data_IF_308726781683
#
_entry.id   IF_308726781683
#
_cell.length_a   1.000
_cell.length_b   1.000
_cell.length_c   1.000
_cell.angle_alpha   90.00
_cell.angle_beta   90.00
_cell.angle_gamma   90.00
#
_symmetry.space_group_name_H-M   'P 1'
#
loop_
_entity.id
_entity.type
_entity.pdbx_description
1 polymer ?
#
# COMPACT_ATOMS: atom_id res chain seq x y z
N UNK A 1 -12.18 14.58 19.31
CA UNK A 1 -11.89 13.67 18.20
C UNK A 1 -12.71 14.25 16.71
N UNK A 2 -12.00 14.55 15.59
CA UNK A 2 -12.26 15.28 14.78
C UNK A 2 -13.82 14.22 13.98
N UNK A 3 -15.01 14.76 13.63
CA UNK A 3 -15.97 14.05 13.53
C UNK A 3 -15.88 13.65 12.01
N UNK A 4 -16.36 11.85 11.56
CA UNK A 4 -16.07 11.58 10.15
C UNK A 4 -16.02 12.31 8.99
N UNK A 5 -17.57 13.70 9.17
CA UNK A 5 -17.82 13.91 8.16
C UNK A 5 -16.63 15.98 7.84
N UNK A 6 -16.15 16.06 8.97
CA UNK A 6 -14.60 16.97 8.95
C UNK A 6 -13.32 16.51 8.36
N UNK A 7 -12.99 15.12 8.76
CA UNK A 7 -12.48 14.72 7.94
C UNK A 7 -12.63 14.58 6.27
N UNK A 8 -13.68 14.24 5.89
CA UNK A 8 -14.40 13.91 4.71
C UNK A 8 -14.27 15.01 3.85
N UNK A 9 -14.81 16.14 4.54
CA UNK A 9 -14.56 18.02 4.13
C UNK A 9 -13.02 17.93 3.25
N UNK A 10 -12.09 17.81 4.49
CA UNK A 10 -10.64 17.97 4.45
C UNK A 10 -10.03 17.40 3.16
N UNK A 11 -10.31 15.86 3.27
CA UNK A 11 -10.08 14.87 1.82
C UNK A 11 -10.35 15.66 0.42
N UNK A 12 -11.55 15.89 0.52
CA UNK A 12 -12.36 16.35 -0.63
C UNK A 12 -11.67 17.87 -1.13
N UNK A 13 -11.10 18.41 -0.33
CA UNK A 13 -10.45 19.92 -0.35
C UNK A 13 -8.94 19.66 -1.02
N UNK A 14 -8.40 18.25 -0.20
CA UNK A 14 -6.94 17.83 -1.04
C UNK A 14 -7.44 17.74 -2.09
N UNK A 15 -7.94 16.49 -2.25
CA UNK A 15 -7.99 16.13 -3.86
C UNK A 15 -8.39 17.41 -4.66
N UNK A 16 -9.27 18.52 -4.77
CA UNK A 16 -9.05 19.71 -5.30
C UNK A 16 -8.43 20.43 -6.02
N UNK A 17 -7.63 20.65 -4.56
CA UNK A 17 -5.95 21.39 -4.52
C UNK A 17 -4.92 20.65 -5.63
N UNK A 18 -4.85 19.50 -5.43
CA UNK A 18 -4.12 18.44 -5.98
C UNK A 18 -4.12 18.37 -6.98
N UNK A 19 -5.10 18.62 -8.17
CA UNK A 19 -5.40 18.41 -9.26
C UNK A 19 -5.67 17.04 -9.83
N UNK A 20 -5.23 16.15 -9.17
CA UNK A 20 -5.53 14.62 -9.13
C UNK A 20 -6.82 13.68 -8.40
N UNK A 21 -6.34 12.21 -8.34
CA UNK A 21 -7.99 11.64 -7.60
C UNK A 21 -7.29 11.10 -6.45
N UNK A 22 -7.93 11.38 -5.05
CA UNK A 22 -7.24 11.11 -4.41
C UNK A 22 -8.17 9.75 -3.49
N UNK A 23 -7.63 9.05 -3.03
CA UNK A 23 -7.91 7.24 -2.15
C UNK A 23 -7.37 7.68 -1.47
N UNK A 24 -8.66 7.34 0.10
CA UNK A 24 -7.46 7.18 1.47
C UNK A 24 -8.62 6.04 2.25
N UNK A 25 -7.34 5.51 2.99
CA UNK A 25 -8.17 4.53 3.91
C UNK A 25 -7.15 5.18 5.16
N UNK A 26 -7.79 5.18 6.17
CA UNK A 26 -7.20 5.41 7.67
C UNK A 26 -7.79 4.42 8.74
N UNK A 27 -6.93 3.68 8.84
CA UNK A 27 -7.32 2.10 10.26
C UNK A 27 -6.94 2.64 11.27
N UNK A 28 -7.48 2.62 12.40
CA UNK A 28 -7.02 2.38 13.68
C UNK A 28 -6.89 1.29 13.85
N UNK A 29 -5.66 0.70 14.35
CA UNK A 29 -5.08 -0.51 14.62
C UNK A 29 -5.53 -1.07 15.81
N UNK A 30 -6.22 0.05 17.10
CA UNK A 30 -6.57 -0.63 18.06
C UNK A 30 -8.04 -1.29 18.15
N UNK A 31 -8.97 -0.76 17.10
CA UNK A 31 -10.53 -1.06 17.28
C UNK A 31 -10.52 -1.58 15.89
N UNK A 32 -9.80 -1.36 14.68
CA UNK A 32 -9.95 -1.53 13.28
C UNK A 32 -11.10 -0.56 13.01
N UNK A 33 -11.75 0.28 13.52
CA UNK A 33 -12.31 1.73 13.22
C UNK A 33 -11.63 2.39 11.55
N UNK A 34 -12.63 2.79 10.62
CA UNK A 34 -12.16 3.43 9.54
C UNK A 34 -12.67 4.41 8.75
N UNK A 35 -12.08 5.39 8.32
CA UNK A 35 -12.40 6.66 7.74
C UNK A 35 -11.93 6.18 6.15
N UNK A 36 -12.79 6.42 5.10
CA UNK A 36 -12.57 5.86 4.20
C UNK A 36 -12.91 6.59 2.80
N UNK A 37 -12.30 6.98 1.90
CA UNK A 37 -12.22 8.40 0.93
C UNK A 37 -12.15 7.51 -0.40
N UNK A 38 -13.06 7.34 -1.21
CA UNK A 38 -12.86 6.30 -2.58
C UNK A 38 -12.78 4.77 -2.73
N UNK A 39 -12.35 4.50 -1.50
CA UNK A 39 -12.06 3.09 -1.27
C UNK A 39 -12.61 2.37 -2.42
N UNK A 40 -13.74 2.17 -3.02
CA UNK A 40 -13.69 1.25 -3.64
C UNK A 40 -13.20 1.62 -5.40
N UNK A 41 -12.88 3.04 -5.87
CA UNK A 41 -11.90 3.12 -6.42
C UNK A 41 -10.68 2.34 -7.10
N UNK A 42 -10.12 2.46 -8.21
CA UNK A 42 -8.90 1.85 -8.65
C UNK A 42 -8.10 2.36 -8.61
N UNK A 43 -6.43 2.58 -7.81
CA UNK A 43 -5.72 3.71 -7.99
C UNK A 43 -4.46 2.37 -8.61
N UNK A 44 -3.56 3.37 -9.13
CA UNK A 44 -2.10 2.45 -9.53
C UNK A 44 -1.03 2.43 -8.24
N UNK A 45 -0.67 0.94 -8.23
CA UNK A 45 -0.07 0.66 -6.69
C UNK A 45 1.52 1.18 -6.85
N UNK A 46 1.88 1.02 -8.01
CA UNK A 46 3.27 1.44 -8.97
C UNK A 46 4.24 0.85 -7.66
N UNK A 47 5.21 1.46 -6.84
CA UNK A 47 6.13 0.95 -6.16
C UNK A 47 5.27 0.05 -4.75
N UNK A 48 4.35 0.59 -4.15
CA UNK A 48 3.32 -0.11 -3.22
C UNK A 48 3.12 -1.22 -3.54
N UNK A 49 3.21 -1.90 -4.54
CA UNK A 49 2.78 -3.19 -4.58
C UNK A 49 4.06 -4.10 -4.13
N UNK A 50 5.33 -3.78 -3.68
CA UNK A 50 6.42 -4.16 -3.29
C UNK A 50 6.23 -5.06 -1.88
N UNK A 51 5.63 -4.30 -1.20
CA UNK A 51 4.38 -4.63 -0.31
C UNK A 51 4.04 -5.69 0.04
N UNK A 52 3.15 -6.76 -0.77
CA UNK A 52 2.76 -7.57 -1.06
C UNK A 52 3.68 -8.65 -1.96
N UNK A 53 4.43 -8.20 -2.65
CA UNK A 53 5.57 -9.31 -3.31
C UNK A 53 6.39 -9.65 -2.14
N UNK A 54 7.27 -9.25 -1.25
CA UNK A 54 8.05 -9.04 0.03
C UNK A 54 7.19 -10.01 0.66
N UNK A 55 5.96 -9.72 1.45
CA UNK A 55 5.12 -10.28 2.47
C UNK A 55 4.98 -11.71 1.85
N UNK A 56 4.66 -12.11 0.39
CA UNK A 56 4.44 -13.58 -0.15
C UNK A 56 5.97 -14.31 -0.04
N UNK A 57 7.12 -13.32 -0.37
CA UNK A 57 8.48 -14.34 0.18
C UNK A 57 8.80 -14.33 1.47
N UNK A 58 8.39 -13.47 2.02
CA UNK A 58 8.37 -13.79 3.87
C UNK A 58 7.42 -15.10 4.02
N UNK A 59 6.11 -14.98 3.08
CA UNK A 59 5.42 -16.55 3.83
C UNK A 59 5.83 -17.61 3.55
N UNK A 60 6.31 -17.47 2.41
CA UNK A 60 6.87 -18.67 1.28
C UNK A 60 8.20 -19.08 2.58
N UNK A 61 8.97 -17.93 3.18
CA UNK A 61 10.07 -18.63 3.76
C UNK A 61 10.17 -18.99 5.52
N UNK A 62 8.68 -19.38 5.86
CA UNK A 62 7.74 -20.07 6.69
C UNK A 62 7.91 -21.16 6.46
N UNK A 63 7.66 -22.22 5.33
CA UNK A 63 7.98 -23.60 5.07
C UNK A 63 9.05 -23.86 4.16
N UNK A 64 10.06 -22.43 3.92
CA UNK A 64 11.74 -22.71 3.37
C UNK A 64 12.57 -22.12 3.87
N UNK A 65 13.31 -23.00 5.32
CA UNK A 65 14.27 -22.02 6.25
C UNK A 65 15.12 -21.10 6.06
N UNK A 66 15.51 -21.95 4.55
CA UNK A 66 17.29 -21.29 4.03
C UNK A 66 16.63 -20.66 3.04
N UNK A 67 15.41 -19.96 2.59
CA UNK A 67 15.00 -18.94 1.83
C UNK A 67 15.25 -18.12 1.54
N UNK A 68 15.60 -17.11 2.72
CA UNK A 68 16.36 -15.76 3.09
C UNK A 68 17.45 -15.52 2.73
N UNK A 69 18.41 -16.83 3.13
CA UNK A 69 19.68 -17.26 2.98
C UNK A 69 20.25 -17.39 1.59
N UNK A 70 18.98 -17.18 0.30
CA UNK A 70 19.72 -17.70 -1.15
C UNK A 70 19.99 -16.96 -1.37
N UNK A 71 21.19 -16.67 -1.85
CA UNK A 71 22.04 -16.18 -3.03
C UNK A 71 21.29 -15.98 -4.37
N UNK A 72 20.96 -14.81 -5.22
CA UNK A 72 20.18 -14.80 -6.06
C UNK A 72 21.09 -14.40 -7.30
N UNK A 73 21.76 -14.89 -8.21
CA UNK A 73 22.73 -13.82 -9.34
C UNK A 73 21.54 -13.16 -9.95
N UNK A 74 21.84 -11.94 -10.10
CA UNK A 74 21.82 -10.98 -10.84
C UNK A 74 22.43 -10.84 -11.72
N UNK A 75 21.94 -11.09 -13.21
CA UNK A 75 22.81 -11.08 -14.50
C UNK A 75 22.60 -9.62 -15.42
N UNK A 76 23.08 -9.36 -16.20
CA UNK A 76 23.11 -8.07 -17.03
C UNK A 76 21.44 -8.10 -17.32
N UNK A 77 20.72 -9.30 -18.04
CA UNK A 77 19.51 -9.35 -19.01
C UNK A 77 18.64 -9.06 -17.84
N UNK A 78 18.93 -9.44 -16.78
CA UNK A 78 17.63 -9.23 -15.33
C UNK A 78 17.58 -7.83 -15.31
N UNK A 79 18.86 -7.39 -15.30
CA UNK A 79 17.90 -5.16 -15.34
C UNK A 79 17.22 -4.99 -16.09
N UNK A 80 16.45 -3.90 -16.22
CA UNK A 80 15.57 -3.27 -17.36
C UNK A 80 15.96 -1.93 -16.97
N UNK A 81 16.30 -1.30 -17.66
CA UNK A 81 16.69 0.25 -18.53
C UNK A 81 18.45 -0.07 -18.57
#
# INVERSE_FOLDING_TARGET
YAQTADVQQKLAELERQSGGRLGVALINTADNSQILYRADERFAMCSTSKVMAAAAVLKKSESEPNLLNQRVEIKKSDLVN
#
